data_IF_007426538390
#
_entry.id   IF_007426538390
#
_cell.length_a   1.000
_cell.length_b   1.000
_cell.length_c   1.000
_cell.angle_alpha   90.00
_cell.angle_beta   90.00
_cell.angle_gamma   90.00
#
_symmetry.space_group_name_H-M   'P 1'
#
loop_
_entity.id
_entity.type
_entity.pdbx_description
1 polymer ?
#
# COMPACT_ATOMS: atom_id res chain seq x y z
N UNK A 1 3.47 -13.04 -68.97
CA UNK A 1 1.96 -12.45 -68.55
C UNK A 1 2.83 -11.62 -67.21
N UNK A 2 3.07 -10.55 -67.07
CA UNK A 2 3.17 -9.11 -65.81
C UNK A 2 2.78 -10.19 -64.40
N UNK A 3 3.63 -9.56 -63.83
CA UNK A 3 4.20 -8.57 -62.36
C UNK A 3 5.24 -9.05 -61.06
N UNK A 4 6.08 -8.62 -61.14
CA UNK A 4 5.98 -7.57 -59.83
C UNK A 4 7.28 -8.29 -58.61
N UNK A 5 8.35 -8.01 -58.46
CA UNK A 5 9.03 -7.88 -57.04
C UNK A 5 8.69 -6.21 -56.29
N UNK A 6 8.35 -5.93 -55.30
CA UNK A 6 9.44 -5.21 -54.79
C UNK A 6 9.79 -5.95 -53.06
N UNK A 7 11.11 -5.37 -52.47
CA UNK A 7 11.55 -5.29 -51.44
C UNK A 7 10.46 -4.72 -50.04
N UNK A 8 10.72 -5.67 -49.14
CA UNK A 8 10.69 -4.94 -47.44
C UNK A 8 11.48 -6.15 -46.49
N UNK A 9 12.10 -6.00 -45.77
CA UNK A 9 13.30 -4.78 -45.16
C UNK A 9 12.10 -4.20 -43.98
N UNK A 10 11.09 -5.17 -43.08
CA UNK A 10 10.39 -5.06 -42.48
C UNK A 10 10.90 -4.92 -40.47
N UNK A 11 11.50 -3.65 -39.96
CA UNK A 11 11.50 -4.18 -38.48
C UNK A 11 10.39 -4.74 -37.95
N UNK A 12 10.59 -5.81 -36.87
CA UNK A 12 9.55 -5.63 -36.44
C UNK A 12 10.20 -6.53 -35.40
N UNK A 13 11.42 -6.63 -34.77
CA UNK A 13 11.79 -7.03 -33.03
C UNK A 13 12.45 -5.80 -31.97
N UNK A 14 11.19 -5.51 -31.92
CA UNK A 14 11.26 -4.22 -31.03
C UNK A 14 10.33 -4.74 -29.46
N UNK A 15 9.86 -5.56 -29.30
CA UNK A 15 8.30 -5.92 -28.46
C UNK A 15 8.80 -6.72 -27.43
N UNK A 16 10.34 -6.97 -26.64
CA UNK A 16 11.00 -7.58 -25.73
C UNK A 16 11.64 -7.21 -24.27
N UNK A 17 10.95 -5.97 -24.28
CA UNK A 17 11.21 -5.21 -23.19
C UNK A 17 10.19 -5.00 -21.99
N UNK A 18 8.80 -5.33 -22.15
CA UNK A 18 7.86 -4.98 -21.34
C UNK A 18 7.45 -5.65 -20.48
N UNK A 19 8.93 -7.07 -20.43
CA UNK A 19 8.22 -7.93 -19.18
C UNK A 19 8.79 -8.68 -18.10
N UNK A 20 9.43 -7.06 -17.51
CA UNK A 20 9.72 -7.33 -15.83
C UNK A 20 9.32 -6.17 -15.47
N UNK A 21 8.23 -5.97 -14.78
CA UNK A 21 7.67 -4.85 -14.13
C UNK A 21 8.33 -5.45 -12.82
N UNK A 22 9.76 -5.34 -12.51
CA UNK A 22 10.59 -5.83 -11.26
C UNK A 22 11.92 -4.88 -11.13
N UNK A 23 11.81 -3.24 -11.41
CA UNK A 23 12.29 -2.26 -11.17
C UNK A 23 11.71 -0.94 -10.57
N UNK A 24 10.79 -1.18 -11.28
CA UNK A 24 9.65 -0.09 -11.06
C UNK A 24 8.35 -0.41 -9.76
N UNK A 25 8.03 -1.54 -9.57
CA UNK A 25 7.34 -2.53 -8.50
C UNK A 25 7.94 -2.31 -7.27
N UNK A 26 9.25 -3.19 -7.34
CA UNK A 26 10.37 -2.44 -6.23
C UNK A 26 10.69 -1.44 -6.02
N UNK A 27 11.10 -0.37 -6.71
CA UNK A 27 11.04 0.88 -6.34
C UNK A 27 9.78 1.75 -5.72
N UNK A 28 8.92 1.15 -5.83
CA UNK A 28 7.43 2.09 -5.37
C UNK A 28 7.19 1.14 -3.66
N UNK A 29 7.75 0.11 -3.70
CA UNK A 29 7.50 -0.55 -2.54
C UNK A 29 8.44 -0.29 -1.44
N UNK A 30 9.16 -0.47 -1.92
CA UNK A 30 10.85 0.32 -0.95
C UNK A 30 10.49 1.80 -0.70
N UNK A 31 9.72 2.79 -1.54
CA UNK A 31 9.36 4.15 -1.00
C UNK A 31 8.37 3.92 -0.24
N UNK A 32 7.30 3.03 -0.25
CA UNK A 32 6.24 3.20 0.58
C UNK A 32 6.75 2.63 2.20
N UNK A 33 7.69 1.58 1.89
CA UNK A 33 7.95 1.06 3.19
C UNK A 33 8.65 2.26 3.93
N UNK A 34 9.81 3.01 3.37
CA UNK A 34 10.68 4.41 3.83
C UNK A 34 9.90 4.76 4.21
N UNK A 35 9.30 5.72 3.76
CA UNK A 35 7.32 6.37 3.96
C UNK A 35 7.03 6.15 5.78
N UNK A 36 6.41 4.64 5.82
CA UNK A 36 6.09 4.38 6.88
C UNK A 36 7.12 4.31 8.13
N UNK A 37 8.22 4.21 8.01
CA UNK A 37 9.33 4.28 8.78
C UNK A 37 10.10 5.95 8.88
N UNK A 38 10.35 6.62 7.93
CA UNK A 38 10.41 7.73 8.17
C UNK A 38 9.29 8.95 8.84
N UNK A 39 8.51 8.43 9.24
CA UNK A 39 7.12 9.01 10.05
C UNK A 39 7.38 9.21 11.19
N UNK A 40 8.39 10.57 11.99
CA UNK A 40 8.56 10.38 13.25
C UNK A 40 7.83 10.82 14.56
N UNK A 41 6.40 10.72 13.39
CA UNK A 41 4.85 10.80 14.23
C UNK A 41 4.24 9.90 14.35
N UNK A 42 4.52 8.56 13.59
CA UNK A 42 3.68 7.77 13.69
C UNK A 42 3.85 6.91 15.01
N UNK A 43 2.31 7.07 15.51
CA UNK A 43 2.10 6.69 16.48
C UNK A 43 2.32 4.39 16.51
N UNK A 44 2.10 4.28 15.46
CA UNK A 44 2.23 2.42 15.23
C UNK A 44 3.78 2.64 15.09
N UNK A 45 4.57 1.57 16.37
CA UNK A 45 5.67 1.51 15.99
C UNK A 45 5.50 0.05 15.30
N UNK A 46 5.65 0.18 13.66
CA UNK A 46 6.47 -0.93 12.76
C UNK A 46 7.44 -1.02 12.79
N UNK A 47 8.01 -2.67 12.64
CA UNK A 47 9.43 -3.23 12.47
C UNK A 47 9.54 -2.62 10.99
N UNK A 48 10.72 -2.97 10.57
CA UNK A 48 10.97 -2.64 8.87
C UNK A 48 10.52 -3.66 7.92
N UNK A 49 10.28 -5.37 9.30
CA UNK A 49 9.75 -6.33 8.29
C UNK A 49 8.52 -6.12 7.69
N UNK A 50 7.96 -5.52 8.89
CA UNK A 50 6.12 -5.34 8.55
C UNK A 50 5.99 -3.93 7.39
N UNK A 51 7.17 -3.14 7.51
CA UNK A 51 7.02 -1.92 6.54
C UNK A 51 7.11 -2.69 5.24
N UNK A 52 8.42 -3.40 5.24
CA UNK A 52 8.64 -3.80 3.91
C UNK A 52 7.87 -4.34 3.69
N UNK A 53 7.02 -6.21 4.27
CA UNK A 53 5.44 -6.90 4.00
C UNK A 53 4.49 -5.37 3.74
N UNK A 54 4.51 -4.29 3.99
CA UNK A 54 3.41 -3.55 3.60
C UNK A 54 3.18 -2.96 2.08
N UNK A 55 4.76 -2.60 1.72
CA UNK A 55 4.97 -1.75 0.96
C UNK A 55 5.06 -3.16 -0.42
N UNK A 56 5.51 -4.49 0.00
CA UNK A 56 5.11 -5.09 -1.28
C UNK A 56 3.88 -5.26 -1.22
N UNK A 57 3.07 -5.11 -0.57
CA UNK A 57 1.50 -6.12 -0.59
C UNK A 57 0.54 -4.49 -1.38
N UNK A 58 1.18 -3.61 -0.89
CA UNK A 58 0.58 -2.51 -1.49
C UNK A 58 1.11 -2.39 -3.27
N UNK A 59 1.73 -3.15 -3.50
CA UNK A 59 2.07 -2.72 -4.83
C UNK A 59 1.51 -4.01 -5.80
N UNK A 60 1.82 -5.23 -4.73
CA UNK A 60 1.23 -6.69 -5.28
C UNK A 60 -0.62 -6.73 -5.70
N UNK A 61 -1.02 -5.53 -4.94
CA UNK A 61 -2.61 -5.58 -4.72
C UNK A 61 -3.08 -4.12 -5.82
N UNK A 62 -2.02 -3.11 -5.49
CA UNK A 62 -2.54 -2.05 -6.33
C UNK A 62 -1.93 -1.77 -7.49
N UNK A 63 -0.42 -1.97 -7.79
CA UNK A 63 0.10 -1.67 -8.52
C UNK A 63 0.62 -0.16 -8.34
N UNK A 64 2.20 0.10 -8.90
CA UNK A 64 3.10 1.50 -8.68
C UNK A 64 1.96 2.40 -9.42
N UNK A 65 1.53 1.95 -10.80
CA UNK A 65 0.14 3.02 -11.31
C UNK A 65 -0.94 3.58 -10.40
N UNK A 66 -1.66 2.38 -9.62
CA UNK A 66 -2.92 3.44 -8.52
C UNK A 66 -1.82 3.99 -7.56
N UNK A 67 -0.78 3.90 -6.97
CA UNK A 67 0.04 3.91 -5.96
C UNK A 67 0.41 5.79 -6.66
N UNK A 68 0.75 5.83 -7.62
CA UNK A 68 0.91 7.39 -8.08
C UNK A 68 -0.58 7.84 -8.34
N UNK A 69 -1.20 7.19 -8.54
CA UNK A 69 -2.41 8.22 -9.08
C UNK A 69 -3.69 8.66 -7.56
N UNK A 70 -3.28 7.61 -6.39
CA UNK A 70 -3.67 8.16 -5.24
C UNK A 70 -2.78 8.67 -4.64
N UNK A 71 -1.70 9.05 -5.28
CA UNK A 71 -0.49 10.41 -4.55
C UNK A 71 0.19 9.51 -3.55
N UNK A 72 0.50 8.19 -2.95
CA UNK A 72 1.11 7.32 -1.71
C UNK A 72 2.23 7.76 -2.50
N UNK A 73 2.86 7.35 -3.30
CA UNK A 73 4.09 7.41 -4.14
C UNK A 73 4.56 8.56 -5.52
N UNK A 74 5.22 9.25 -5.56
CA UNK A 74 5.31 10.42 -7.02
C UNK A 74 5.51 9.57 -8.24
N UNK A 75 5.48 10.41 -9.18
CA UNK A 75 5.76 10.12 -11.17
C UNK A 75 6.46 9.64 -10.88
N UNK A 76 7.82 9.78 -10.23
CA UNK A 76 9.00 8.93 -10.03
C UNK A 76 9.19 8.01 -8.76
N UNK A 77 8.50 7.78 -8.87
CA UNK A 77 8.08 6.27 -7.67
C UNK A 77 9.01 6.45 -6.63
N UNK A 78 9.11 8.00 -5.84
CA UNK A 78 9.41 8.25 -4.36
C UNK A 78 7.93 8.44 -3.04
N UNK A 79 8.48 8.93 -2.70
CA UNK A 79 7.49 8.55 -1.33
C UNK A 79 6.56 9.98 -1.19
N UNK A 80 5.60 9.94 -1.18
CA UNK A 80 4.66 11.69 -1.73
C UNK A 80 5.02 12.20 0.12
N UNK A 81 5.50 13.25 0.10
CA UNK A 81 5.79 14.51 0.97
C UNK A 81 4.46 14.69 1.37
N UNK A 82 3.34 14.78 0.47
CA UNK A 82 1.97 15.71 1.06
C UNK A 82 1.29 14.72 1.68
N UNK A 83 0.00 15.26 2.46
CA UNK A 83 -0.58 14.80 2.97
C UNK A 83 -1.82 14.40 1.85
N UNK A 84 -1.66 12.61 2.60
CA UNK A 84 -2.45 11.74 1.73
C UNK A 84 -3.58 11.80 1.92
N UNK A 85 -4.30 12.82 1.03
CA UNK A 85 -6.07 12.44 1.56
C UNK A 85 -6.78 11.41 -0.10
N UNK A 86 -6.25 10.03 0.55
CA UNK A 86 -6.52 8.81 -0.19
C UNK A 86 -7.65 8.92 -0.33
N UNK A 87 -8.52 8.63 -1.52
CA UNK A 87 -9.61 8.12 -1.76
C UNK A 87 -9.95 6.97 -2.58
N UNK A 88 -9.25 5.68 -2.23
CA UNK A 88 -9.37 4.72 -3.01
C UNK A 88 -10.84 4.73 -3.48
N UNK A 89 -10.85 3.44 -4.18
CA UNK A 89 -11.97 2.65 -4.81
C UNK A 89 -12.63 1.88 -3.55
N UNK A 90 -14.01 1.58 -3.41
CA UNK A 90 -14.12 0.42 -2.23
C UNK A 90 -13.42 -0.80 -2.44
N UNK A 91 -12.76 -1.35 -3.68
CA UNK A 91 -12.31 -2.83 -3.61
C UNK A 91 -10.71 -1.90 -3.57
N UNK A 92 -10.06 -1.44 -3.74
CA UNK A 92 -8.76 -0.65 -3.53
C UNK A 92 -8.43 -0.83 -2.12
N UNK A 93 -9.55 0.16 -1.36
CA UNK A 93 -9.16 0.77 0.08
C UNK A 93 -9.53 -0.90 0.85
N UNK A 94 -10.10 -2.39 0.36
CA UNK A 94 -10.63 -3.18 1.07
C UNK A 94 -8.98 -3.64 0.59
N UNK A 95 -8.79 -3.87 -0.15
CA UNK A 95 -7.28 -4.47 -0.63
C UNK A 95 -6.39 -4.04 -0.17
N UNK A 96 -6.07 -2.75 0.50
CA UNK A 96 -4.91 -1.89 1.22
C UNK A 96 -5.51 -2.07 2.62
N UNK A 97 -6.40 -1.98 3.40
CA UNK A 97 -6.69 -2.87 3.80
C UNK A 97 -6.69 -4.35 4.87
N UNK A 98 -6.56 -4.66 3.89
CA UNK A 98 -6.01 -6.09 4.03
C UNK A 98 -4.52 -6.96 3.83
N UNK A 99 -3.91 -5.78 3.60
CA UNK A 99 -2.62 -5.93 3.34
C UNK A 99 -2.09 -5.14 4.25
N UNK A 100 -2.86 -3.84 5.47
CA UNK A 100 -2.31 -3.70 6.70
C UNK A 100 -2.22 -4.48 7.28
N UNK A 101 -3.57 -5.12 7.79
CA UNK A 101 -3.93 -6.29 9.15
C UNK A 101 -3.25 -8.06 8.35
N UNK A 102 -2.81 -7.89 7.16
CA UNK A 102 -2.06 -9.13 6.77
C UNK A 102 -0.45 -8.96 7.18
N UNK A 103 -0.12 -7.86 6.91
CA UNK A 103 1.82 -7.86 7.27
C UNK A 103 1.63 -7.08 8.73
N UNK A 104 1.05 -6.27 9.44
CA UNK A 104 1.03 -6.01 10.27
C UNK A 104 0.41 -6.67 11.43
N UNK A 105 0.18 -6.80 12.65
CA UNK A 105 -0.94 -6.90 13.83
C UNK A 105 -1.67 -5.32 14.12
N UNK A 106 -2.47 -5.47 13.66
CA UNK A 106 -2.79 -4.06 13.71
C UNK A 106 -3.91 -3.76 14.22
N UNK A 107 -4.75 -5.23 14.80
CA UNK A 107 -5.47 -4.72 16.06
C UNK A 107 -4.66 -4.55 17.16
N UNK A 108 -3.17 -5.26 17.60
CA UNK A 108 -2.25 -4.76 18.36
C UNK A 108 -1.86 -3.77 18.43
N UNK A 109 -1.64 -3.05 17.51
CA UNK A 109 -0.86 -1.60 17.15
C UNK A 109 -2.12 -0.52 17.51
N UNK A 110 -3.39 -0.67 17.34
CA UNK A 110 -4.43 -0.22 17.48
C UNK A 110 -4.92 -0.07 19.29
N UNK A 111 -4.94 -1.23 19.65
CA UNK A 111 -4.92 -1.45 21.19
C UNK A 111 -4.04 -0.30 22.12
N UNK A 112 -2.43 -0.67 21.32
CA UNK A 112 -1.12 0.08 21.79
C UNK A 112 -0.96 1.56 21.72
N UNK A 113 -1.35 2.07 20.76
CA UNK A 113 -1.79 3.18 20.49
C UNK A 113 -2.73 3.58 21.76
N UNK A 114 -4.04 3.34 22.17
CA UNK A 114 -4.92 3.56 22.38
C UNK A 114 -4.57 3.45 24.68
N UNK A 115 -3.68 2.77 24.70
CA UNK A 115 -3.38 2.26 25.60
C UNK A 115 -1.93 3.38 25.86
N UNK A 116 -1.28 3.91 25.13
CA UNK A 116 -0.05 4.79 25.22
C UNK A 116 -0.91 6.38 25.50
N UNK A 117 -2.32 6.59 25.11
CA UNK A 117 -2.70 7.99 24.57
C UNK A 117 -3.55 7.80 26.18
N UNK A 118 -4.28 7.11 26.93
CA UNK A 118 -4.66 6.94 27.92
C UNK A 118 -4.02 5.86 29.62
N UNK A 119 -3.84 5.93 30.15
CA UNK A 119 -4.02 5.02 31.41
C UNK A 119 -5.73 4.13 31.16
N UNK A 120 -5.51 2.85 30.65
CA UNK A 120 -6.80 2.48 30.58
C UNK A 120 -6.47 1.19 31.99
N UNK A 121 -7.85 1.07 32.66
CA UNK A 121 -8.09 0.10 33.70
C UNK A 121 -8.33 -1.80 33.11
N UNK A 122 -8.06 -2.19 33.68
CA UNK A 122 -8.41 -3.73 33.38
C UNK A 122 -9.83 -4.03 32.81
N UNK A 123 -10.72 -3.55 33.11
CA UNK A 123 -12.36 -3.58 32.59
C UNK A 123 -12.12 -2.83 31.17
N UNK A 124 -11.80 -1.78 31.13
CA UNK A 124 -11.47 -1.34 29.49
C UNK A 124 -10.56 -1.75 28.91
N UNK A 125 -9.80 -2.30 29.27
CA UNK A 125 -8.56 -3.49 28.33
C UNK A 125 -9.38 -4.68 27.97
N UNK A 126 -10.16 -5.59 28.46
CA UNK A 126 -10.81 -6.42 28.63
C UNK A 126 -12.11 -5.81 27.47
N UNK A 127 -12.55 -4.30 27.24
CA UNK A 127 -13.60 -4.29 25.92
C UNK A 127 -12.75 -4.13 25.24
N UNK A 128 -11.65 -3.59 24.85
CA UNK A 128 -10.97 -3.43 24.27
C UNK A 128 -10.19 -4.56 23.52
N UNK A 129 -10.29 -5.74 24.43
CA UNK A 129 -9.71 -6.51 23.37
C UNK A 129 -11.01 -7.79 22.83
N UNK A 130 -12.84 -7.31 23.26
CA UNK A 130 -13.15 -7.91 22.73
C UNK A 130 -13.80 -6.97 21.75
N UNK A 131 -13.69 -5.70 21.58
CA UNK A 131 -14.36 -4.96 20.16
C UNK A 131 -13.27 -4.15 19.54
N UNK A 132 -12.10 -4.28 19.61
CA UNK A 132 -10.93 -4.17 18.25
C UNK A 132 -10.39 -5.82 18.42
N UNK A 133 -10.69 -6.41 16.91
CA UNK A 133 -11.13 -7.45 16.41
C UNK A 133 -9.96 -7.00 14.80
N UNK A 134 -9.41 -8.02 14.50
CA UNK A 134 -8.56 -7.85 13.08
C UNK A 134 -9.59 -7.31 12.35
N UNK A 135 -11.06 -8.30 12.06
CA UNK A 135 -12.19 -7.88 11.30
C UNK A 135 -12.42 -6.44 11.55
N UNK A 136 -12.48 -6.19 12.81
CA UNK A 136 -12.63 -4.46 12.92
C UNK A 136 -11.69 -3.34 12.74
N UNK A 137 -10.86 -3.69 12.66
CA UNK A 137 -9.76 -2.82 11.89
C UNK A 137 -9.58 -3.00 10.87
N UNK A 138 -10.04 -4.05 10.31
CA UNK A 138 -9.74 -4.02 8.34
C UNK A 138 -10.82 -3.26 8.33
N UNK A 139 -12.35 -2.98 8.51
CA UNK A 139 -13.40 -2.48 8.22
C UNK A 139 -12.69 -1.22 8.83
N UNK A 140 -12.71 -0.43 9.48
CA UNK A 140 -12.04 0.45 9.61
C UNK A 140 -10.87 0.99 8.70
N UNK A 141 -9.98 0.63 8.61
CA UNK A 141 -9.16 0.66 7.67
C UNK A 141 -9.40 0.91 5.82
N UNK A 142 -10.41 0.26 5.63
CA UNK A 142 -11.32 0.26 4.33
C UNK A 142 -11.87 1.60 4.18
N UNK A 143 -13.15 2.33 5.64
CA UNK A 143 -13.71 3.09 5.81
C UNK A 143 -12.60 4.36 5.22
N UNK A 144 -10.98 4.57 6.14
CA UNK A 144 -10.72 5.25 6.04
C UNK A 144 -9.72 5.79 4.53
N UNK A 145 -9.35 4.37 3.90
CA UNK A 145 -9.03 4.34 2.60
C UNK A 145 -9.88 4.80 1.36
N UNK A 146 -11.25 4.42 1.69
CA UNK A 146 -12.15 5.11 0.91
C UNK A 146 -12.52 6.56 1.01
N UNK A 147 -11.93 7.38 2.18
CA UNK A 147 -12.57 8.40 2.36
C UNK A 147 -13.83 8.30 2.68
N UNK A 148 -14.54 7.53 3.57
CA UNK A 148 -15.91 7.14 4.09
C UNK A 148 -15.81 7.59 5.87
N UNK A 149 -14.60 8.30 6.15
CA UNK A 149 -14.43 8.18 7.90
C UNK A 149 -14.75 9.41 7.82
#
# INVERSE_FOLDING_TARGET
>A
MFRAAPRAAGLALLLILTACGGSEDEQAADAVAESLMDEEEASLELTQEEADCVGAGFVDQLGADKLTEYGIVTEDLSASDEPVDVKMSDGDAAAAAGVMVGCADAARLMKDAVRAGAQVDPAAEACLDETVTEDSVEEFLTAVFSGAG
#
